data_IF_328486365987
#
_entry.id   IF_328486365987
#
_cell.length_a   1.000
_cell.length_b   1.000
_cell.length_c   1.000
_cell.angle_alpha   90.00
_cell.angle_beta   90.00
_cell.angle_gamma   90.00
#
_symmetry.space_group_name_H-M   'P 1'
#
loop_
_entity.id
_entity.type
_entity.pdbx_description
1 polymer ?
#
# COMPACT_ATOMS: atom_id res chain seq x y z
N UNK A 1 -30.41 30.78 -15.74
CA UNK A 1 -30.53 29.05 -15.19
C UNK A 1 -31.23 28.41 -15.42
N UNK A 2 -31.77 27.50 -15.87
CA UNK A 2 -32.71 26.88 -16.51
C UNK A 2 -33.04 25.81 -15.40
N UNK A 3 -34.41 26.53 -14.19
CA UNK A 3 -35.11 25.45 -13.44
C UNK A 3 -35.70 24.09 -14.14
N UNK A 4 -34.93 23.20 -13.04
CA UNK A 4 -35.81 21.98 -13.29
C UNK A 4 -37.06 21.53 -13.29
N UNK A 5 -37.67 22.47 -12.10
CA UNK A 5 -39.49 22.14 -12.05
C UNK A 5 -39.62 23.68 -12.48
N UNK A 6 -41.25 22.93 -12.56
CA UNK A 6 -42.29 24.46 -12.94
C UNK A 6 -42.76 24.38 -11.75
N UNK A 7 -43.14 25.53 -11.54
CA UNK A 7 -43.62 26.54 -9.87
C UNK A 7 -44.92 25.25 -9.51
N UNK A 8 -45.50 24.71 -10.21
CA UNK A 8 -46.69 23.76 -10.48
C UNK A 8 -46.05 22.25 -9.80
N UNK A 9 -44.88 21.77 -10.45
CA UNK A 9 -44.26 20.95 -9.74
C UNK A 9 -43.64 21.09 -9.07
N UNK A 10 -43.01 22.08 -8.62
CA UNK A 10 -42.32 21.88 -7.13
C UNK A 10 -43.25 22.45 -5.99
N UNK A 11 -44.73 22.60 -6.21
CA UNK A 11 -45.99 22.92 -5.15
C UNK A 11 -46.39 20.82 -4.91
N UNK A 12 -46.11 20.49 -6.03
CA UNK A 12 -46.74 18.92 -5.91
C UNK A 12 -45.87 18.01 -5.03
N UNK A 13 -44.29 18.44 -5.15
CA UNK A 13 -43.32 18.00 -4.66
C UNK A 13 -43.54 17.88 -3.48
N UNK A 14 -43.55 19.80 -2.95
CA UNK A 14 -43.74 20.17 -0.99
C UNK A 14 -44.30 19.10 -0.65
N UNK A 15 -45.88 19.11 -1.37
CA UNK A 15 -47.11 18.41 -0.48
C UNK A 15 -46.93 17.08 -0.60
N UNK A 16 -46.06 16.10 -1.37
CA UNK A 16 -45.84 14.81 -1.75
C UNK A 16 -44.46 14.47 -0.72
N UNK A 17 -43.50 15.36 -0.47
CA UNK A 17 -42.32 14.82 0.19
C UNK A 17 -42.64 14.49 1.65
N UNK A 18 -43.30 14.02 2.39
CA UNK A 18 -43.06 13.22 3.56
C UNK A 18 -43.47 12.23 3.22
N UNK A 19 -42.67 11.37 4.03
CA UNK A 19 -42.92 10.05 4.19
C UNK A 19 -42.13 9.53 2.85
N UNK A 20 -42.07 9.81 1.71
CA UNK A 20 -41.42 9.17 0.63
C UNK A 20 -39.85 9.25 0.16
N UNK A 21 -39.54 7.70 -0.17
CA UNK A 21 -37.93 7.79 -0.57
C UNK A 21 -37.88 8.66 -1.79
N UNK A 22 -36.36 9.15 -2.11
CA UNK A 22 -36.06 10.06 -3.28
C UNK A 22 -36.32 9.33 -4.61
N UNK A 23 -36.04 8.00 -4.83
CA UNK A 23 -36.68 6.78 -5.85
C UNK A 23 -38.25 7.27 -6.31
N UNK A 24 -39.02 6.97 -5.24
CA UNK A 24 -40.31 6.66 -4.66
C UNK A 24 -40.88 8.57 -5.25
N UNK A 25 -40.18 9.43 -4.45
CA UNK A 25 -40.60 10.57 -5.41
C UNK A 25 -40.12 11.28 -6.63
N UNK A 26 -39.53 10.65 -6.89
CA UNK A 26 -39.01 10.47 -8.45
C UNK A 26 -39.78 10.15 -9.81
N UNK A 27 -39.99 8.86 -8.79
CA UNK A 27 -41.32 7.61 -9.95
C UNK A 27 -42.64 8.99 -9.67
N UNK A 28 -43.30 9.00 -8.66
CA UNK A 28 -44.55 10.13 -8.59
C UNK A 28 -44.48 11.02 -9.06
N UNK A 29 -43.35 12.12 -9.11
CA UNK A 29 -43.28 13.33 -10.37
C UNK A 29 -43.20 13.17 -11.79
N UNK A 30 -42.76 11.92 -11.97
CA UNK A 30 -42.36 11.30 -13.32
C UNK A 30 -43.87 10.62 -14.12
N UNK A 31 -44.66 10.15 -13.20
CA UNK A 31 -45.99 9.63 -13.41
C UNK A 31 -46.88 10.94 -13.70
N UNK A 32 -46.84 11.99 -12.45
CA UNK A 32 -47.92 12.57 -12.83
C UNK A 32 -47.44 14.17 -13.50
N UNK A 33 -46.23 14.00 -13.88
CA UNK A 33 -46.21 14.80 -15.35
C UNK A 33 -45.65 14.63 -16.28
N UNK A 34 -45.58 13.34 -16.34
CA UNK A 34 -44.90 12.42 -17.78
C UNK A 34 -43.27 13.15 -17.88
N UNK A 35 -42.82 12.76 -16.75
CA UNK A 35 -41.04 13.19 -16.95
C UNK A 35 -40.36 11.93 -17.06
N UNK A 36 -39.41 12.28 -17.01
CA UNK A 36 -38.12 11.40 -16.63
C UNK A 36 -37.07 11.66 -15.78
N UNK A 37 -37.34 12.71 -14.50
CA UNK A 37 -37.00 13.02 -13.48
C UNK A 37 -35.53 11.61 -12.90
N UNK A 38 -34.35 11.74 -12.67
CA UNK A 38 -33.79 10.68 -11.87
C UNK A 38 -33.78 10.87 -10.26
N UNK A 39 -33.64 9.65 -9.62
CA UNK A 39 -33.23 9.66 -8.16
C UNK A 39 -32.42 10.65 -7.72
N UNK A 40 -31.32 10.73 -8.38
CA UNK A 40 -30.21 12.34 -8.03
C UNK A 40 -30.29 13.35 -8.50
N UNK A 41 -31.50 13.32 -9.50
CA UNK A 41 -32.22 15.24 -9.83
C UNK A 41 -33.05 15.11 -8.41
N UNK A 42 -34.12 14.25 -8.15
CA UNK A 42 -34.77 14.52 -7.25
C UNK A 42 -33.94 14.53 -5.94
N UNK A 43 -32.79 13.69 -5.31
CA UNK A 43 -32.19 14.16 -4.23
C UNK A 43 -31.32 15.48 -4.18
N UNK A 44 -30.84 15.93 -4.88
CA UNK A 44 -30.43 16.99 -5.32
C UNK A 44 -31.37 18.10 -5.04
N UNK A 45 -32.10 18.32 -5.91
CA UNK A 45 -33.15 19.63 -5.30
C UNK A 45 -33.93 19.58 -3.97
N UNK A 46 -34.07 18.27 -3.94
CA UNK A 46 -34.79 18.10 -2.23
C UNK A 46 -33.56 18.73 -1.15
N UNK A 47 -32.09 18.45 -1.43
CA UNK A 47 -31.22 19.44 -0.59
C UNK A 47 -31.07 20.83 -0.99
N UNK A 48 -31.25 21.21 -2.16
CA UNK A 48 -30.95 22.62 -2.30
C UNK A 48 -32.43 23.55 -1.99
N UNK A 49 -33.40 23.00 -1.62
CA UNK A 49 -34.90 23.34 -0.88
C UNK A 49 -34.96 22.81 0.41
N UNK A 50 -33.86 22.68 0.98
CA UNK A 50 -33.93 22.34 2.69
C UNK A 50 -35.62 21.29 2.42
N UNK A 51 -35.58 20.50 1.75
CA UNK A 51 -36.54 19.42 2.25
C UNK A 51 -36.63 18.17 2.61
N UNK A 52 -36.87 17.83 3.71
CA UNK A 52 -36.58 16.39 4.19
C UNK A 52 -38.23 15.41 4.42
N UNK A 53 -37.87 14.39 3.73
CA UNK A 53 -39.13 13.35 3.71
C UNK A 53 -39.30 12.38 5.20
N UNK A 54 -38.34 13.31 6.01
CA UNK A 54 -38.33 12.38 8.00
C UNK A 54 -38.29 11.18 7.87
N UNK A 55 -37.84 10.64 6.39
CA UNK A 55 -37.32 9.26 6.52
C UNK A 55 -35.69 9.02 7.25
N UNK A 56 -35.46 8.34 8.11
CA UNK A 56 -34.23 7.90 9.07
C UNK A 56 -33.10 7.28 8.20
N UNK A 57 -34.29 6.24 7.88
CA UNK A 57 -32.77 4.87 6.81
C UNK A 57 -32.17 3.92 8.18
N UNK A 58 -33.24 4.05 8.95
CA UNK A 58 -32.70 3.24 10.03
C UNK A 58 -33.49 1.67 9.91
N UNK A 59 -32.75 0.59 10.15
CA UNK A 59 -33.63 -0.33 10.16
C UNK A 59 -34.55 -0.29 11.39
N UNK A 60 -35.81 -0.87 11.32
CA UNK A 60 -36.58 -0.74 12.30
C UNK A 60 -36.44 -1.73 13.75
N UNK A 61 -36.68 -1.50 14.57
CA UNK A 61 -36.21 -2.53 16.07
C UNK A 61 -36.87 -3.85 15.64
N UNK A 62 -35.85 -4.91 15.93
CA UNK A 62 -36.06 -6.48 15.45
C UNK A 62 -36.11 -6.83 13.95
N UNK A 63 -35.63 -5.55 12.92
CA UNK A 63 -34.97 -6.43 11.68
C UNK A 63 -33.97 -7.20 11.81
N UNK A 64 -34.43 -8.74 11.29
CA UNK A 64 -33.21 -9.57 11.12
C UNK A 64 -32.24 -9.07 9.69
N UNK A 65 -30.94 -9.17 9.75
CA UNK A 65 -30.33 -9.46 8.46
C UNK A 65 -30.52 -10.47 7.73
N UNK A 66 -30.66 -10.77 6.39
CA UNK A 66 -30.84 -11.53 5.13
C UNK A 66 -29.60 -12.69 6.01
N UNK A 67 -28.36 -12.70 6.39
CA UNK A 67 -27.24 -12.99 6.60
C UNK A 67 -27.23 -13.55 8.19
N UNK A 68 -28.48 -13.33 9.05
CA UNK A 68 -28.33 -14.05 10.06
C UNK A 68 -28.35 -15.67 9.87
N UNK A 69 -27.60 -16.47 11.29
CA UNK A 69 -27.79 -17.96 10.97
C UNK A 69 -26.92 -18.04 9.54
N UNK A 70 -26.47 -17.64 9.06
CA UNK A 70 -25.52 -18.24 7.96
C UNK A 70 -24.42 -17.86 7.80
N UNK A 71 -23.73 -17.78 9.10
CA UNK A 71 -21.98 -17.75 9.38
C UNK A 71 -22.02 -19.09 9.38
N UNK A 72 -20.58 -19.95 8.12
CA UNK A 72 -20.06 -20.92 7.74
C UNK A 72 -20.85 -21.55 6.08
N UNK A 73 -21.94 -20.54 5.80
CA UNK A 73 -22.34 -21.68 5.01
C UNK A 73 -21.69 -20.57 3.58
N UNK A 74 -20.99 -21.29 2.64
CA UNK A 74 -20.29 -21.12 1.37
C UNK A 74 -21.40 -20.91 0.53
N UNK A 75 -20.55 -19.39 0.68
CA UNK A 75 -21.34 -17.98 -0.78
C UNK A 75 -22.05 -16.62 0.57
N UNK A 76 -21.91 -16.91 1.43
CA UNK A 76 -22.73 -15.94 2.54
C UNK A 76 -21.85 -15.73 3.87
N UNK A 77 -21.17 -16.48 4.44
CA UNK A 77 -19.74 -16.26 5.16
C UNK A 77 -18.62 -17.24 5.49
N UNK A 78 -17.65 -17.56 4.61
CA UNK A 78 -16.76 -18.08 4.91
C UNK A 78 -16.23 -18.50 5.75
N UNK A 79 -16.26 -20.71 5.85
CA UNK A 79 -16.49 -21.21 7.01
C UNK A 79 -14.79 -21.23 7.15
N UNK A 80 -14.19 -21.29 8.43
CA UNK A 80 -13.22 -22.02 8.74
C UNK A 80 -13.14 -23.25 8.10
N UNK A 81 -11.91 -23.05 7.16
CA UNK A 81 -11.13 -24.32 6.53
C UNK A 81 -11.88 -24.47 4.81
N UNK A 82 -12.06 -23.35 4.08
CA UNK A 82 -13.04 -23.09 2.83
C UNK A 82 -11.64 -23.44 1.87
N UNK A 83 -10.10 -23.50 2.44
CA UNK A 83 -8.77 -24.19 1.33
C UNK A 83 -8.59 -25.44 1.71
N UNK A 84 -8.81 -26.54 0.37
CA UNK A 84 -8.01 -27.33 0.67
C UNK A 84 -6.81 -27.75 1.45
N UNK A 85 -6.65 -28.87 2.30
CA UNK A 85 -5.86 -28.80 3.24
C UNK A 85 -4.26 -29.41 2.03
N UNK A 86 -3.24 -28.66 2.28
CA UNK A 86 -2.49 -28.37 1.07
C UNK A 86 -2.36 -27.49 -0.21
N UNK A 87 -3.46 -27.10 -0.06
CA UNK A 87 -3.82 -25.57 -1.04
C UNK A 87 -2.63 -24.91 -0.77
N UNK A 88 -2.10 -24.73 -2.08
CA UNK A 88 -0.86 -23.51 -2.34
C UNK A 88 -1.63 -22.34 -2.56
N UNK A 89 -1.48 -21.40 -1.70
CA UNK A 89 -1.88 -19.93 -2.47
C UNK A 89 -1.57 -19.62 -3.84
N UNK A 90 -2.26 -19.19 -4.57
CA UNK A 90 -2.29 -19.00 -5.94
C UNK A 90 -1.12 -17.94 -5.92
N UNK A 91 -0.66 -17.23 -5.36
CA UNK A 91 0.80 -16.53 -5.16
C UNK A 91 1.82 -17.26 -5.31
N UNK A 92 1.84 -18.34 -4.59
CA UNK A 92 2.90 -19.31 -4.44
C UNK A 92 4.09 -18.97 -5.20
N UNK A 93 5.10 -19.25 -4.92
CA UNK A 93 6.32 -19.44 -5.59
C UNK A 93 7.37 -20.48 -5.02
N UNK A 94 7.68 -21.26 -5.64
CA UNK A 94 8.59 -22.33 -5.25
C UNK A 94 10.11 -21.70 -4.52
N UNK A 95 10.66 -22.78 -3.49
CA UNK A 95 12.30 -22.06 -2.80
C UNK A 95 13.18 -22.27 -3.71
N UNK A 96 13.86 -20.87 -3.75
CA UNK A 96 14.83 -20.87 -4.96
C UNK A 96 14.66 -19.72 -6.09
N UNK A 97 12.95 -19.49 -5.95
CA UNK A 97 12.53 -18.28 -6.73
C UNK A 97 13.11 -17.00 -6.63
N UNK A 98 13.21 -15.92 -7.09
CA UNK A 98 14.04 -15.13 -7.81
C UNK A 98 12.54 -13.90 -7.72
N UNK A 99 12.74 -12.87 -7.15
CA UNK A 99 11.88 -11.77 -7.23
C UNK A 99 12.72 -10.52 -7.22
N UNK A 100 12.43 -9.20 -7.77
CA UNK A 100 12.72 -7.88 -7.53
C UNK A 100 11.80 -6.96 -6.33
N UNK A 101 12.19 -6.62 -5.17
CA UNK A 101 11.24 -5.96 -4.76
C UNK A 101 11.82 -4.51 -4.84
N UNK A 102 10.09 -3.45 -4.01
CA UNK A 102 10.20 -2.21 -4.99
C UNK A 102 11.56 -0.79 -4.70
N UNK A 103 12.69 -1.34 -3.64
CA UNK A 103 13.80 -0.84 -3.80
C UNK A 103 14.51 -1.34 -5.07
N UNK A 104 14.32 -2.68 -5.55
CA UNK A 104 15.26 -2.79 -6.85
C UNK A 104 16.20 -3.98 -6.57
N UNK A 105 16.25 -4.32 -5.37
CA UNK A 105 16.79 -5.82 -4.65
C UNK A 105 16.30 -7.03 -5.12
N UNK A 106 17.30 -7.71 -5.53
CA UNK A 106 16.63 -9.09 -6.01
C UNK A 106 17.04 -10.03 -4.77
N UNK A 107 15.58 -10.62 -4.13
CA UNK A 107 15.15 -11.30 -3.13
C UNK A 107 15.17 -12.89 -3.66
N UNK A 108 15.53 -13.81 -2.66
CA UNK A 108 15.35 -15.38 -3.23
C UNK A 108 14.91 -15.79 -2.33
N UNK A 109 13.85 -16.87 -2.86
CA UNK A 109 13.25 -17.20 -1.52
C UNK A 109 13.77 -18.47 -0.89
N UNK A 110 13.99 -18.54 0.33
CA UNK A 110 14.99 -19.58 1.09
C UNK A 110 13.84 -20.55 1.80
N UNK A 111 12.69 -20.72 2.05
CA UNK A 111 12.32 -21.58 2.95
C UNK A 111 10.20 -21.00 2.65
N UNK A 112 9.81 -22.10 2.63
CA UNK A 112 8.51 -21.99 2.63
C UNK A 112 7.90 -21.86 3.54
N UNK A 113 8.32 -22.02 5.05
CA UNK A 113 7.65 -21.98 6.30
C UNK A 113 8.59 -20.35 7.08
N UNK A 114 7.95 -20.20 8.47
CA UNK A 114 7.61 -19.07 9.37
C UNK A 114 7.43 -17.35 8.53
N UNK A 115 7.62 -16.39 9.21
CA UNK A 115 7.14 -14.99 8.46
C UNK A 115 7.85 -14.91 7.64
N UNK A 116 7.35 -13.69 6.59
CA UNK A 116 8.00 -13.10 5.09
C UNK A 116 9.60 -13.09 5.54
N UNK A 117 10.14 -12.20 6.23
CA UNK A 117 12.08 -12.31 6.16
C UNK A 117 12.60 -13.43 6.45
N UNK A 118 12.07 -14.12 7.24
CA UNK A 118 12.65 -15.62 7.10
C UNK A 118 12.29 -16.70 5.72
N UNK A 119 11.18 -15.98 5.40
CA UNK A 119 10.85 -17.35 3.70
C UNK A 119 11.54 -16.10 2.55
N UNK A 120 12.36 -15.03 2.78
CA UNK A 120 12.93 -14.37 1.22
C UNK A 120 13.90 -13.96 1.92
N UNK A 121 14.85 -13.84 1.15
CA UNK A 121 16.21 -13.06 1.93
C UNK A 121 16.88 -12.40 0.55
N UNK A 122 17.75 -11.25 1.05
CA UNK A 122 18.52 -10.53 -0.05
C UNK A 122 19.67 -11.59 -0.70
N UNK A 123 19.28 -11.49 -2.33
CA UNK A 123 20.50 -12.29 -2.65
C UNK A 123 21.74 -12.21 -2.53
N UNK A 124 22.19 -10.66 -2.94
CA UNK A 124 23.74 -10.25 -2.31
C UNK A 124 23.93 -10.65 -0.98
N UNK A 125 23.23 -10.72 0.03
CA UNK A 125 23.30 -10.88 1.65
C UNK A 125 23.98 -12.43 1.43
N UNK A 126 22.90 -13.63 1.00
CA UNK A 126 23.53 -15.00 0.79
C UNK A 126 25.01 -14.99 0.01
N UNK A 127 24.99 -14.57 -1.01
CA UNK A 127 26.09 -14.57 -1.85
C UNK A 127 27.39 -14.30 -1.30
N UNK A 128 27.47 -13.10 -0.61
CA UNK A 128 28.78 -12.44 0.60
C UNK A 128 28.65 -13.79 1.62
N UNK A 129 27.72 -13.64 2.13
CA UNK A 129 27.39 -14.97 3.36
C UNK A 129 28.28 -16.06 3.20
N UNK A 130 27.82 -16.80 2.25
CA UNK A 130 28.84 -18.19 1.55
C UNK A 130 30.12 -17.81 1.45
N UNK A 131 30.69 -16.76 1.24
CA UNK A 131 32.43 -16.58 0.08
C UNK A 131 33.02 -16.37 1.89
N UNK A 132 32.47 -15.21 2.39
CA UNK A 132 33.13 -14.31 3.08
C UNK A 132 32.39 -14.49 5.22
N UNK A 133 31.43 -15.50 5.19
CA UNK A 133 30.95 -15.23 6.36
C UNK A 133 29.94 -14.75 6.83
N UNK A 134 29.23 -14.03 7.77
CA UNK A 134 28.30 -13.30 8.21
C UNK A 134 28.33 -11.51 8.25
N UNK A 135 27.45 -11.12 8.06
CA UNK A 135 27.99 -9.73 8.01
C UNK A 135 28.45 -9.33 9.30
N UNK A 136 29.40 -8.48 9.89
CA UNK A 136 29.39 -8.61 11.17
C UNK A 136 28.41 -7.06 11.55
N UNK A 137 28.20 -7.05 13.00
CA UNK A 137 26.98 -5.85 13.29
C UNK A 137 28.14 -4.39 13.15
N UNK A 138 27.15 -3.36 12.81
CA UNK A 138 27.95 -1.89 12.42
C UNK A 138 28.39 -2.38 10.78
N UNK A 139 28.43 -3.48 9.70
CA UNK A 139 28.64 -3.14 8.83
C UNK A 139 27.79 -3.29 7.79
N UNK A 140 27.23 -2.77 6.77
CA UNK A 140 26.46 -2.69 5.55
C UNK A 140 27.06 -3.05 4.16
N UNK A 141 26.64 -3.80 3.68
CA UNK A 141 26.97 -4.52 2.24
C UNK A 141 26.07 -3.04 1.21
N UNK A 142 27.20 -2.68 0.35
CA UNK A 142 27.12 -1.77 -0.72
C UNK A 142 27.48 -2.82 -1.78
N UNK A 143 26.64 -1.62 -3.34
CA UNK A 143 27.02 -2.44 -4.44
C UNK A 143 27.69 -1.27 -4.81
N UNK A 144 29.08 -1.39 -5.30
CA UNK A 144 30.60 -0.33 -6.04
C UNK A 144 29.82 0.59 -7.02
N UNK A 145 29.05 -0.54 -7.98
CA UNK A 145 28.38 0.17 -9.12
C UNK A 145 26.82 0.67 -9.15
N UNK A 146 26.28 0.79 -7.80
CA UNK A 146 24.94 1.13 -7.52
C UNK A 146 24.05 -0.16 -8.08
N UNK A 147 24.60 -1.01 -8.51
CA UNK A 147 23.22 -1.72 -9.86
C UNK A 147 23.06 -2.55 -8.29
N UNK A 148 22.02 -2.64 -8.05
CA UNK A 148 21.21 -3.45 -6.91
C UNK A 148 20.94 -5.42 -7.93
N UNK A 149 21.05 -5.34 -9.16
CA UNK A 149 21.14 -6.35 -9.60
C UNK A 149 22.39 -6.83 -10.17
N UNK A 150 23.28 -6.15 -10.47
CA UNK A 150 24.66 -6.63 -10.35
C UNK A 150 25.20 -7.49 -9.17
N UNK A 151 25.18 -8.61 -9.01
CA UNK A 151 25.24 -9.60 -7.99
C UNK A 151 26.11 -10.20 -7.72
N UNK A 152 27.33 -9.58 -8.00
CA UNK A 152 29.03 -10.35 -8.52
C UNK A 152 29.48 -10.02 -6.86
N UNK A 153 30.51 -10.63 -6.18
CA UNK A 153 31.06 -10.96 -4.86
C UNK A 153 32.29 -9.27 -5.09
N UNK A 154 32.76 -9.59 -6.45
CA UNK A 154 33.53 -8.31 -6.53
C UNK A 154 33.13 -6.95 -6.78
N UNK A 155 31.88 -7.02 -7.22
CA UNK A 155 31.04 -5.50 -6.58
C UNK A 155 30.70 -5.51 -5.72
N UNK A 156 30.07 -6.40 -4.74
CA UNK A 156 29.99 -6.59 -3.28
C UNK A 156 30.85 -5.67 -2.03
N UNK A 157 30.96 -4.67 -1.36
CA UNK A 157 31.52 -3.73 -0.51
C UNK A 157 31.11 -3.85 0.44
N UNK A 158 31.84 -4.61 1.83
CA UNK A 158 31.85 -4.23 3.12
C UNK A 158 32.31 -2.78 3.35
N UNK A 159 31.39 -1.92 4.07
CA UNK A 159 31.79 -1.11 4.91
C UNK A 159 31.10 -0.62 6.18
N UNK A 160 31.83 0.11 6.93
CA UNK A 160 31.58 0.54 8.33
C UNK A 160 29.97 1.29 8.26
N UNK A 161 29.36 1.33 9.51
CA UNK A 161 28.32 2.35 9.56
C UNK A 161 28.58 3.43 9.27
N UNK A 162 29.90 4.29 9.96
CA UNK A 162 30.25 5.60 9.74
C UNK A 162 31.25 5.63 8.18
N UNK A 163 31.83 4.82 7.72
CA UNK A 163 31.83 5.05 6.24
C UNK A 163 30.75 5.52 5.47
N UNK A 164 29.65 4.65 5.61
CA UNK A 164 28.44 4.96 5.03
C UNK A 164 27.80 6.24 5.05
N UNK A 165 27.67 6.79 6.57
CA UNK A 165 27.30 7.94 7.07
C UNK A 165 28.21 9.48 6.62
N UNK A 166 29.75 9.13 6.13
CA UNK A 166 30.37 10.13 5.34
C UNK A 166 30.22 9.77 4.23
N UNK A 167 30.19 8.92 3.48
CA UNK A 167 29.84 8.62 2.10
C UNK A 167 28.60 9.08 1.23
N UNK A 168 27.39 8.70 2.09
CA UNK A 168 26.36 9.79 1.78
C UNK A 168 26.35 10.94 1.84
N UNK A 169 27.15 11.55 2.83
CA UNK A 169 27.28 13.11 3.13
C UNK A 169 27.78 13.99 2.33
N UNK A 170 28.70 13.18 1.64
CA UNK A 170 29.69 13.96 1.02
C UNK A 170 29.22 13.50 -0.73
N UNK A 171 28.50 12.62 -0.65
CA UNK A 171 27.68 12.10 -2.31
C UNK A 171 28.84 11.34 -2.96
N UNK A 172 29.68 10.41 -2.10
CA UNK A 172 30.79 10.13 -2.61
C UNK A 172 30.12 8.51 -3.28
N UNK A 173 29.95 8.21 -2.92
CA UNK A 173 28.56 6.77 -4.12
C UNK A 173 28.33 7.27 -5.68
N UNK A 174 28.91 6.94 -6.28
CA UNK A 174 28.99 6.87 -7.71
C UNK A 174 28.35 5.41 -8.39
N UNK A 175 27.90 5.87 -9.67
CA UNK A 175 27.37 4.76 -10.36
C UNK A 175 28.75 4.31 -11.08
N UNK A 176 30.00 4.47 -10.74
CA UNK A 176 31.11 3.39 -11.56
C UNK A 176 31.99 3.12 -10.02
N UNK A 177 31.99 1.55 -10.24
CA UNK A 177 33.01 0.80 -9.07
C UNK A 177 34.07 1.39 -8.71
N UNK A 178 34.86 1.81 -9.76
CA UNK A 178 36.21 2.19 -9.21
C UNK A 178 35.89 4.07 -8.51
N UNK A 179 34.78 4.45 -8.95
CA UNK A 179 34.97 5.78 -7.98
C UNK A 179 34.23 5.69 -6.53
N UNK A 180 33.49 4.29 -6.92
CA UNK A 180 32.84 4.20 -5.43
C UNK A 180 33.89 3.97 -4.28
N UNK A 181 35.02 3.15 -5.12
CA UNK A 181 35.94 2.48 -4.11
C UNK A 181 36.82 4.11 -3.99
N UNK A 182 37.41 4.32 -4.40
CA UNK A 182 38.00 5.50 -4.05
C UNK A 182 36.96 6.87 -3.00
N UNK A 183 35.65 7.04 -3.30
CA UNK A 183 34.91 7.27 -2.52
C UNK A 183 35.08 7.06 -1.10
N UNK A 184 35.06 5.74 -0.80
CA UNK A 184 35.44 5.13 0.51
C UNK A 184 36.66 5.07 1.23
N UNK A 185 37.53 5.24 0.35
CA UNK A 185 39.28 5.60 0.58
C UNK A 185 39.22 7.43 1.05
N UNK A 186 38.45 8.04 0.38
CA UNK A 186 38.66 9.50 0.90
C UNK A 186 37.37 9.28 2.02
N UNK A 187 36.61 9.05 2.40
CA UNK A 187 35.57 8.54 3.57
C UNK A 187 36.61 8.54 4.96
N UNK A 188 37.26 7.46 4.71
CA UNK A 188 38.72 6.94 5.72
C UNK A 188 39.30 8.36 6.36
N UNK A 189 39.85 8.87 5.29
CA UNK A 189 40.97 10.35 4.93
C UNK A 189 39.47 11.18 5.89
N UNK A 190 38.68 11.52 5.49
CA UNK A 190 37.89 12.45 5.99
C UNK A 190 37.19 12.08 7.74
N UNK A 191 37.37 11.35 7.82
CA UNK A 191 37.21 10.77 9.15
C UNK A 191 38.24 10.69 10.26
N UNK A 192 39.44 10.48 9.51
CA UNK A 192 40.70 10.74 10.12
C UNK A 192 40.75 12.19 11.04
N UNK A 193 40.69 12.81 9.65
CA UNK A 193 40.92 14.63 9.95
C UNK A 193 40.21 14.57 10.90
N UNK A 194 38.89 14.40 10.52
CA UNK A 194 37.85 14.80 11.79
C UNK A 194 38.00 14.19 13.05
N UNK A 195 38.74 13.65 13.16
CA UNK A 195 39.32 12.34 14.60
C UNK A 195 40.21 13.37 15.19
N UNK A 196 41.48 13.61 14.14
CA UNK A 196 42.40 14.75 14.35
C UNK A 196 41.76 16.07 15.26
N UNK A 197 41.11 16.42 14.35
CA UNK A 197 40.72 17.81 14.79
C UNK A 197 39.73 18.05 15.99
N UNK A 198 39.45 16.79 16.55
CA UNK A 198 38.15 16.55 17.89
C UNK A 198 39.55 16.28 19.28
N UNK A 199 40.69 15.55 19.08
CA UNK A 199 41.29 15.62 19.72
C UNK A 199 42.28 16.86 19.82
N UNK A 200 42.47 17.84 19.36
CA UNK A 200 43.05 18.72 19.16
C UNK A 200 42.17 20.01 20.08
N UNK A 201 40.91 19.96 20.35
CA UNK A 201 39.82 20.78 20.93
C UNK A 201 39.84 20.07 22.90
N UNK A 202 40.05 18.59 23.23
CA UNK A 202 40.31 18.54 24.18
C UNK A 202 41.57 18.74 25.11
#
# INVERSE_FOLDING_TARGET
MTKLFTHEQEMFIRENVKGLGNQELADLVNKTFDLSITRKQMKNWKRNHNLSSGLTGRFEKGNVPVNKGTKGLYNVGGNKTSFKKGQKAHNYKPVGSERIDRDGYVLIKVSDDGPWQKRWRHKHKILWEKANGPVSPGHKLLFADQNKQNIKLDNLILVTEKQMATLNKKGLIKNDADLTKTGILLADIYQKVSERKKGERK
#
